data_IF_229347287841
#
_entry.id   IF_229347287841
#
_cell.length_a   1.000
_cell.length_b   1.000
_cell.length_c   1.000
_cell.angle_alpha   90.00
_cell.angle_beta   90.00
_cell.angle_gamma   90.00
#
_symmetry.space_group_name_H-M   'P 1'
#
loop_
_entity.id
_entity.type
_entity.pdbx_description
1 polymer ?
#
# COMPACT_ATOMS: atom_id res chain seq x y z
N UNK A 1 16.02 15.35 -73.80
CA UNK A 1 17.37 15.02 -74.21
C UNK A 1 17.47 16.60 -74.27
N UNK A 2 18.39 17.39 -73.97
CA UNK A 2 18.73 18.81 -73.81
C UNK A 2 18.87 19.23 -75.34
N UNK A 3 18.64 20.18 -75.78
CA UNK A 3 18.95 20.83 -76.74
C UNK A 3 18.70 22.51 -77.68
N UNK A 4 19.74 22.35 -78.20
CA UNK A 4 19.80 23.83 -78.22
C UNK A 4 18.47 24.60 -78.97
N UNK A 5 18.35 25.72 -79.41
CA UNK A 5 17.09 26.50 -80.06
C UNK A 5 17.36 26.20 -81.26
N UNK A 6 18.24 26.38 -82.35
CA UNK A 6 18.46 25.83 -83.79
C UNK A 6 18.09 24.12 -83.72
N UNK A 7 18.30 23.18 -82.98
CA UNK A 7 18.03 21.57 -83.28
C UNK A 7 16.15 22.26 -83.08
N UNK A 8 15.64 22.82 -81.62
CA UNK A 8 14.61 22.96 -81.72
C UNK A 8 13.39 23.22 -83.20
N UNK A 9 14.52 23.99 -83.58
CA UNK A 9 13.65 25.01 -85.19
C UNK A 9 13.82 23.97 -86.04
N UNK A 10 14.42 22.90 -86.30
CA UNK A 10 14.86 22.15 -87.42
C UNK A 10 14.59 21.11 -87.47
N UNK A 11 15.39 20.02 -86.05
CA UNK A 11 14.86 18.47 -86.00
C UNK A 11 13.57 18.20 -85.33
N UNK A 12 13.75 19.25 -84.39
CA UNK A 12 12.08 18.99 -83.35
C UNK A 12 11.07 19.66 -83.76
N UNK A 13 11.00 21.00 -84.62
CA UNK A 13 9.92 21.58 -85.19
C UNK A 13 8.35 20.85 -84.73
N UNK A 14 8.34 19.60 -84.94
CA UNK A 14 7.10 18.98 -84.28
C UNK A 14 7.12 18.99 -83.19
N UNK A 15 7.53 18.63 -82.41
CA UNK A 15 7.67 18.65 -81.14
C UNK A 15 7.33 19.40 -80.38
N UNK A 16 5.36 19.36 -79.47
CA UNK A 16 4.82 19.95 -79.07
C UNK A 16 4.75 20.49 -77.62
N UNK A 17 6.14 19.56 -77.04
CA UNK A 17 6.13 19.07 -75.64
C UNK A 17 7.54 20.34 -74.96
N UNK A 18 7.94 21.02 -76.12
CA UNK A 18 9.44 21.58 -75.56
C UNK A 18 9.16 22.40 -74.40
N UNK A 19 10.02 22.45 -73.24
CA UNK A 19 9.72 22.84 -72.27
C UNK A 19 11.29 23.79 -72.11
N UNK A 20 11.26 24.75 -71.40
CA UNK A 20 12.79 25.46 -70.83
C UNK A 20 13.38 24.98 -70.04
N UNK A 21 14.82 24.29 -70.06
CA UNK A 21 15.28 23.96 -69.17
C UNK A 21 15.42 24.56 -67.46
N UNK A 22 15.20 25.58 -67.59
CA UNK A 22 15.43 26.63 -66.15
C UNK A 22 13.97 25.86 -65.50
N UNK A 23 12.70 25.67 -66.69
CA UNK A 23 11.44 25.30 -65.39
C UNK A 23 11.41 23.85 -65.54
N UNK A 24 12.33 22.78 -66.50
CA UNK A 24 12.06 21.71 -65.87
C UNK A 24 13.43 21.36 -64.80
N UNK A 25 14.30 22.32 -64.68
CA UNK A 25 15.32 22.16 -63.33
C UNK A 25 14.69 22.54 -62.40
N UNK A 26 13.71 23.78 -61.64
CA UNK A 26 13.26 23.80 -60.94
C UNK A 26 11.85 23.19 -60.55
N UNK A 27 11.24 22.39 -61.40
CA UNK A 27 10.15 21.67 -61.16
C UNK A 27 10.80 20.24 -60.23
N UNK A 28 11.67 19.76 -61.22
CA UNK A 28 12.57 18.68 -60.61
C UNK A 28 12.90 18.83 -59.31
N UNK A 29 14.02 20.22 -59.02
CA UNK A 29 13.87 20.63 -57.50
C UNK A 29 12.76 20.70 -56.86
N UNK A 30 11.76 20.91 -56.83
CA UNK A 30 10.57 20.46 -55.84
C UNK A 30 10.27 19.26 -55.89
N UNK A 31 9.94 18.66 -56.58
CA UNK A 31 9.99 17.27 -56.78
C UNK A 31 10.41 16.83 -55.67
N UNK A 32 12.36 16.71 -55.69
CA UNK A 32 12.99 16.44 -55.22
C UNK A 32 12.71 16.66 -53.16
N UNK A 33 12.74 17.80 -53.39
CA UNK A 33 12.24 18.93 -51.97
C UNK A 33 11.07 17.76 -51.58
N UNK A 34 9.96 18.13 -52.02
CA UNK A 34 9.19 17.50 -51.82
C UNK A 34 8.92 15.70 -50.95
N UNK A 35 9.57 14.95 -51.60
CA UNK A 35 9.69 13.62 -51.65
C UNK A 35 10.44 13.71 -50.57
N UNK A 36 11.41 14.74 -50.07
CA UNK A 36 12.49 14.16 -49.02
C UNK A 36 11.85 14.80 -47.88
N UNK A 37 10.40 16.01 -48.20
CA UNK A 37 9.77 16.08 -47.16
C UNK A 37 8.59 15.11 -46.31
N UNK A 38 8.36 14.56 -47.50
CA UNK A 38 7.52 13.20 -47.11
C UNK A 38 8.01 12.00 -46.83
N UNK A 39 9.10 11.82 -46.94
CA UNK A 39 9.97 10.86 -45.79
C UNK A 39 10.17 11.46 -45.01
N UNK A 40 10.88 12.82 -44.22
CA UNK A 40 10.64 13.54 -42.75
C UNK A 40 9.62 13.39 -41.87
N UNK A 41 8.16 13.64 -42.95
CA UNK A 41 7.06 13.58 -41.88
C UNK A 41 6.64 12.12 -41.70
N UNK A 42 6.57 11.01 -42.60
CA UNK A 42 6.42 9.54 -42.20
C UNK A 42 7.30 9.31 -41.12
N UNK A 43 8.55 9.41 -41.30
CA UNK A 43 9.67 9.77 -40.18
C UNK A 43 9.04 10.30 -38.78
N UNK A 44 8.66 11.30 -38.41
CA UNK A 44 8.38 11.50 -37.41
C UNK A 44 6.93 11.13 -37.21
N UNK A 45 5.86 10.85 -38.04
CA UNK A 45 4.12 10.00 -37.43
C UNK A 45 4.96 8.86 -37.24
N UNK A 46 6.27 8.14 -37.27
CA UNK A 46 6.11 6.56 -36.95
C UNK A 46 6.51 6.67 -35.15
N UNK A 47 7.88 8.06 -35.03
CA UNK A 47 8.41 8.19 -33.72
C UNK A 47 7.23 8.67 -33.30
N UNK A 48 6.32 9.56 -33.03
CA UNK A 48 4.84 10.10 -32.68
C UNK A 48 4.11 8.82 -32.08
N UNK A 49 3.86 7.86 -33.14
CA UNK A 49 3.08 6.37 -32.79
C UNK A 49 3.84 6.15 -31.70
N UNK A 50 5.20 5.58 -31.82
CA UNK A 50 5.43 5.09 -30.77
C UNK A 50 5.82 5.29 -29.38
N UNK A 51 5.96 6.90 -29.08
CA UNK A 51 5.39 7.58 -27.98
C UNK A 51 4.31 7.72 -27.78
N UNK A 52 3.29 7.54 -28.43
CA UNK A 52 1.65 7.19 -27.66
C UNK A 52 1.68 5.82 -27.34
N UNK A 53 2.15 4.96 -28.12
CA UNK A 53 1.81 3.55 -28.08
C UNK A 53 2.53 3.48 -26.38
N UNK A 54 4.26 4.44 -26.43
CA UNK A 54 4.74 4.06 -24.90
C UNK A 54 4.12 4.63 -23.46
N UNK A 55 3.68 5.97 -23.69
CA UNK A 55 2.49 6.13 -22.46
C UNK A 55 1.02 5.27 -22.70
N UNK A 56 0.67 5.31 -23.66
CA UNK A 56 -0.66 4.24 -23.23
C UNK A 56 0.14 3.06 -22.08
N UNK A 57 0.98 2.92 -22.81
CA UNK A 57 1.44 1.39 -21.96
C UNK A 57 1.93 1.77 -20.34
N UNK A 58 2.13 3.01 -20.33
CA UNK A 58 2.82 2.98 -19.32
C UNK A 58 2.02 3.68 -18.18
N UNK A 59 0.72 4.42 -18.61
CA UNK A 59 -0.62 4.46 -17.65
C UNK A 59 -1.05 2.88 -17.40
N UNK A 60 -1.40 1.96 -18.11
CA UNK A 60 -1.79 0.68 -17.76
C UNK A 60 -0.99 0.18 -16.59
N UNK A 61 0.31 0.57 -17.09
CA UNK A 61 1.31 -0.53 -15.94
C UNK A 61 0.93 0.28 -14.57
N UNK A 62 0.98 1.91 -14.64
CA UNK A 62 0.84 2.56 -13.28
C UNK A 62 -0.51 2.56 -12.97
N UNK A 63 -1.29 2.66 -13.72
CA UNK A 63 -3.10 1.55 -13.07
C UNK A 63 -3.28 0.16 -12.47
N UNK A 64 -2.26 -0.79 -13.23
CA UNK A 64 -1.97 -1.80 -12.43
C UNK A 64 -1.62 -2.12 -11.14
N UNK A 65 -0.10 -1.25 -10.87
CA UNK A 65 0.34 -0.88 -9.74
C UNK A 65 -0.47 -0.38 -8.53
N UNK A 66 -0.78 0.95 -9.31
CA UNK A 66 -1.79 1.29 -8.14
C UNK A 66 -3.15 0.47 -7.54
N UNK A 67 -3.62 -0.26 -8.15
CA UNK A 67 -4.64 -1.60 -7.59
C UNK A 67 -3.60 -2.72 -6.89
N UNK A 68 -2.41 -3.18 -7.04
CA UNK A 68 -1.81 -3.81 -6.30
C UNK A 68 -1.23 -2.93 -5.14
N UNK A 69 -0.76 -2.15 -4.94
CA UNK A 69 -0.55 -1.09 -3.92
C UNK A 69 -1.83 -0.79 -2.98
N UNK A 70 -3.31 -1.07 -3.30
CA UNK A 70 -4.12 -0.49 -2.68
C UNK A 70 -4.57 -1.86 -2.11
N UNK A 71 -4.49 -2.88 -3.03
CA UNK A 71 -5.06 -4.19 -2.23
C UNK A 71 -4.01 -4.52 -0.94
N UNK A 72 -2.85 -4.35 -1.14
CA UNK A 72 -1.96 -4.44 -0.39
C UNK A 72 -1.95 -4.32 0.89
N UNK A 73 -2.36 -2.65 0.81
CA UNK A 73 -2.99 -1.90 2.15
C UNK A 73 -3.81 -2.22 2.42
N UNK A 74 -4.92 -2.67 1.99
CA UNK A 74 -6.27 -3.42 2.42
C UNK A 74 -5.76 -4.47 3.19
N UNK A 75 -4.71 -5.77 3.21
CA UNK A 75 -4.79 -6.61 3.10
C UNK A 75 -3.63 -5.96 4.51
N UNK A 76 -2.79 -5.28 4.73
CA UNK A 76 -1.78 -5.28 5.53
C UNK A 76 -3.05 -4.25 6.85
N UNK A 77 -4.12 -3.98 6.30
CA UNK A 77 -5.11 -3.19 7.16
C UNK A 77 -5.83 -4.00 8.45
N UNK A 78 -6.15 -5.31 7.04
CA UNK A 78 -7.07 -6.67 7.77
C UNK A 78 -5.87 -7.15 8.52
N UNK A 79 -4.46 -7.52 8.11
CA UNK A 79 -3.90 -8.11 9.32
C UNK A 79 -3.71 -7.29 11.33
N UNK A 80 -3.73 -6.61 10.60
CA UNK A 80 -3.07 -5.53 11.76
C UNK A 80 -4.46 -5.51 12.62
N UNK A 81 -5.78 -5.28 11.84
CA UNK A 81 -7.14 -5.28 12.92
C UNK A 81 -6.77 -6.59 13.74
N UNK A 82 -6.76 -7.56 12.80
CA UNK A 82 -7.08 -9.00 13.19
C UNK A 82 -5.68 -9.10 14.41
N UNK A 83 -4.36 -8.78 14.40
CA UNK A 83 -3.38 -8.88 15.38
C UNK A 83 -4.26 -7.96 16.51
N UNK A 84 -4.42 -6.60 16.33
CA UNK A 84 -5.31 -6.08 17.54
C UNK A 84 -6.22 -6.57 18.69
N UNK A 85 -7.29 -6.98 17.36
CA UNK A 85 -8.33 -8.17 18.29
C UNK A 85 -7.74 -9.15 19.05
N UNK A 86 -6.65 -10.29 18.53
CA UNK A 86 -6.16 -11.24 19.26
C UNK A 86 -5.90 -10.66 20.62
N UNK A 87 -4.80 -9.41 20.05
CA UNK A 87 -4.22 -8.76 21.43
C UNK A 87 -5.17 -8.74 22.70
N UNK A 88 -5.94 -7.67 22.22
CA UNK A 88 -7.28 -7.48 23.12
C UNK A 88 -7.88 -8.70 23.97
N UNK A 89 -8.13 -9.96 23.03
CA UNK A 89 -8.60 -11.07 23.69
C UNK A 89 -8.37 -11.73 24.64
N UNK A 90 -6.27 -11.68 24.47
CA UNK A 90 -5.36 -12.28 24.89
C UNK A 90 -5.55 -11.39 26.85
N UNK A 91 -5.37 -9.95 26.52
CA UNK A 91 -5.61 -9.42 27.34
C UNK A 91 -6.79 -9.57 28.92
N UNK A 92 -7.96 -9.86 27.72
CA UNK A 92 -8.95 -9.78 28.96
C UNK A 92 -8.70 -11.49 29.19
N UNK A 93 -8.85 -12.08 28.56
CA UNK A 93 -8.44 -13.74 29.23
C UNK A 93 -7.43 -13.07 30.37
N UNK A 94 -6.20 -12.94 30.12
CA UNK A 94 -5.11 -12.49 30.76
C UNK A 94 -5.73 -12.20 32.53
N UNK A 95 -6.07 -11.03 32.15
CA UNK A 95 -7.17 -10.32 33.38
C UNK A 95 -8.13 -11.37 34.11
N UNK A 96 -9.09 -11.90 33.22
CA UNK A 96 -9.93 -12.37 34.03
C UNK A 96 -9.26 -13.91 35.11
N UNK A 97 -8.20 -14.11 33.91
CA UNK A 97 -7.31 -15.13 34.83
C UNK A 97 -6.73 -14.75 36.33
N UNK A 98 -6.04 -13.71 36.28
CA UNK A 98 -5.96 -13.13 37.51
C UNK A 98 -6.80 -12.56 38.14
N UNK A 99 -8.11 -12.11 37.83
CA UNK A 99 -8.94 -11.81 38.89
C UNK A 99 -9.45 -12.81 39.66
N UNK A 100 -9.54 -13.90 38.95
CA UNK A 100 -10.23 -15.16 39.29
C UNK A 100 -9.22 -16.29 40.56
N UNK A 101 -8.02 -16.02 40.20
CA UNK A 101 -6.78 -16.16 41.06
C UNK A 101 -6.53 -15.36 42.39
N UNK A 102 -6.59 -13.97 41.99
CA UNK A 102 -6.90 -12.82 43.47
C UNK A 102 -8.32 -13.13 44.27
N UNK A 103 -9.34 -13.12 43.95
CA UNK A 103 -10.35 -13.63 44.32
C UNK A 103 -10.82 -14.74 45.45
N UNK A 104 -9.58 -15.88 44.73
CA UNK A 104 -9.72 -17.70 44.91
C UNK A 104 -8.22 -17.40 46.64
N UNK A 105 -7.34 -16.56 46.64
CA UNK A 105 -6.66 -16.36 47.51
C UNK A 105 -7.68 -15.32 48.60
N UNK A 106 -7.48 -14.97 48.25
CA UNK A 106 -8.79 -13.31 49.35
C UNK A 106 -9.70 -14.57 49.97
N UNK A 107 -10.12 -14.87 49.16
CA UNK A 107 -11.32 -16.21 50.14
C UNK A 107 -10.66 -17.28 50.99
N UNK A 108 -9.66 -17.52 50.73
CA UNK A 108 -8.64 -17.91 51.40
C UNK A 108 -8.29 -17.47 52.86
N UNK A 109 -8.06 -16.04 52.57
CA UNK A 109 -6.85 -15.70 53.58
C UNK A 109 -8.23 -14.98 54.29
N UNK A 110 -9.57 -15.09 53.76
CA UNK A 110 -10.75 -14.98 54.58
C UNK A 110 -10.76 -16.13 55.80
N UNK A 111 -10.92 -16.97 55.46
CA UNK A 111 -11.46 -18.34 55.83
C UNK A 111 -10.14 -18.70 57.10
N UNK A 112 -8.95 -18.09 56.88
CA UNK A 112 -8.17 -18.07 57.53
C UNK A 112 -7.55 -17.33 58.94
N UNK A 113 -8.47 -16.42 58.61
CA UNK A 113 -8.56 -15.31 59.19
C UNK A 113 -9.78 -15.27 60.70
N UNK A 114 -11.08 -15.89 59.96
CA UNK A 114 -12.35 -15.95 60.84
C UNK A 114 -12.00 -17.38 61.79
N UNK A 115 -10.91 -18.47 61.73
CA UNK A 115 -10.57 -19.88 62.04
C UNK A 115 -9.78 -18.95 63.31
N UNK A 116 -8.83 -18.54 63.04
CA UNK A 116 -8.09 -17.78 63.96
C UNK A 116 -8.64 -16.85 64.67
N UNK A 117 -9.43 -15.78 64.44
CA UNK A 117 -10.22 -15.12 65.09
C UNK A 117 -11.28 -15.85 66.55
N UNK A 118 -12.13 -17.22 65.72
CA UNK A 118 -12.48 -18.15 66.37
C UNK A 118 -11.79 -19.02 67.47
N UNK A 119 -10.23 -19.06 67.03
CA UNK A 119 -9.53 -19.83 68.04
C UNK A 119 -9.43 -18.60 69.04
N UNK A 120 -8.97 -17.35 68.65
CA UNK A 120 -8.62 -15.90 69.85
C UNK A 120 -9.85 -15.89 70.94
N UNK A 121 -10.66 -15.84 70.29
CA UNK A 121 -12.01 -15.63 71.28
C UNK A 121 -12.27 -16.70 72.53
N UNK A 122 -11.85 -18.83 72.06
CA UNK A 122 -12.09 -19.14 72.61
C UNK A 122 -10.85 -19.41 73.81
N UNK A 123 -10.35 -18.81 73.12
CA UNK A 123 -8.60 -18.81 74.60
C UNK A 123 -8.86 -17.70 75.02
N UNK A 124 -9.25 -16.38 75.01
CA UNK A 124 -10.16 -15.28 75.89
C UNK A 124 -11.12 -15.61 76.37
N UNK A 125 -12.30 -16.23 76.23
CA UNK A 125 -13.14 -16.96 77.00
C UNK A 125 -12.84 -17.98 78.18
N UNK A 126 -11.73 -18.57 77.35
CA UNK A 126 -10.85 -19.91 78.81
C UNK A 126 -10.32 -18.61 79.38
N UNK A 127 -9.29 -17.74 79.27
CA UNK A 127 -8.59 -17.08 80.32
C UNK A 127 -9.47 -16.33 81.43
N UNK A 128 -10.63 -15.38 80.99
CA UNK A 128 -11.82 -15.33 81.82
C UNK A 128 -11.99 -16.19 82.85
N UNK A 129 -12.76 -17.30 82.58
CA UNK A 129 -12.92 -18.10 83.40
C UNK A 129 -11.84 -18.51 84.39
N UNK A 130 -10.60 -18.80 83.68
CA UNK A 130 -9.67 -19.03 85.18
C UNK A 130 -9.56 -17.63 85.64
N UNK A 131 -9.72 -16.31 85.57
CA UNK A 131 -9.75 -15.38 86.02
C UNK A 131 -10.32 -15.50 87.03
N UNK A 132 -11.26 -15.36 86.79
CA UNK A 132 -12.92 -15.70 87.67
C UNK A 132 -13.16 -16.85 88.73
N UNK A 133 -12.01 -17.77 88.53
CA UNK A 133 -12.39 -18.81 89.50
C UNK A 133 -10.75 -18.60 90.23
N UNK A 134 -10.33 -17.63 90.04
CA UNK A 134 -9.15 -17.59 90.99
C UNK A 134 -9.41 -16.30 92.62
N UNK A 135 -10.74 -16.35 92.74
CA UNK A 135 -10.95 -15.08 94.27
C UNK A 135 -10.99 -15.69 95.32
N UNK A 136 -10.46 -17.12 95.23
CA UNK A 136 -10.04 -17.81 97.16
C UNK A 136 -8.95 -18.90 97.34
N UNK A 137 -7.60 -18.27 97.06
CA UNK A 137 -6.82 -19.40 97.34
C UNK A 137 -5.86 -18.25 98.32
N UNK A 138 -6.32 -16.69 98.52
CA UNK A 138 -5.55 -16.36 100.04
C UNK A 138 -6.84 -16.50 101.03
N UNK A 139 -6.46 -18.04 101.56
CA UNK A 139 -6.92 -18.02 103.22
C UNK A 139 -5.99 -19.10 103.74
N UNK A 140 -4.73 -19.33 104.50
CA UNK A 140 -4.22 -19.49 105.21
C UNK A 140 -2.79 -19.82 104.46
#
# INVERSE_FOLDING_TARGET
MPCCDECVSISHSKCTGIKSLAGVVEKTKIEKSKESLDKDINSALHILMKIVNNKSGNIKRGEQQYESIKKTIANYREKINNHLDHLEEKLYHEIDTILIEQKSEISNLIAEIKEKSGKLKKMKDQLSAITTQVPNFNLF
#
